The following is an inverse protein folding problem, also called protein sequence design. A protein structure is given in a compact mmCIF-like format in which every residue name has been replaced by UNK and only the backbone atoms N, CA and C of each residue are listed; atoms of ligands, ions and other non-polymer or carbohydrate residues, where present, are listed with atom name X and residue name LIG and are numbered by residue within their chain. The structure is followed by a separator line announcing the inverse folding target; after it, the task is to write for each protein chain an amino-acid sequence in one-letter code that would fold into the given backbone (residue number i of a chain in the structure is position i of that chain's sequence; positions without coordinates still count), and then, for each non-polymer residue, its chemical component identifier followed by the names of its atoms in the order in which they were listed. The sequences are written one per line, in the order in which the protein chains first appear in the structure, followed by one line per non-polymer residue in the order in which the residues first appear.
data_IF_403038700626
#
_entry.id   IF_403038700626
#
_cell.length_a   1.000
_cell.length_b   1.000
_cell.length_c   1.000
_cell.angle_alpha   90.00
_cell.angle_beta   90.00
_cell.angle_gamma   90.00
#
_symmetry.space_group_name_H-M   'P 1'
#
loop_
_entity.id
_entity.type
_entity.pdbx_description
1 polymer ?
#
# COMPACT_ATOMS: atom_id res chain seq x y z
N UNK A 1 -12.24 -22.25 0.83
CA UNK A 1 -11.54 -20.98 1.77
C UNK A 1 -10.66 -20.58 1.48
N UNK A 2 -10.51 -19.87 0.81
CA UNK A 2 -9.68 -18.46 0.14
C UNK A 2 -9.31 -17.16 0.45
N UNK A 3 -10.85 -16.94 0.71
CA UNK A 3 -10.99 -15.47 1.33
C UNK A 3 -10.30 -14.64 1.56
N UNK A 4 -9.81 -14.91 2.99
CA UNK A 4 -8.76 -14.20 4.45
C UNK A 4 -7.53 -13.81 3.80
N UNK A 5 -7.06 -14.05 2.91
CA UNK A 5 -5.55 -14.36 2.12
C UNK A 5 -5.15 -12.69 1.90
N UNK A 6 -6.32 -11.71 1.62
CA UNK A 6 -6.04 -10.31 0.79
C UNK A 6 -6.43 -8.97 1.92
N UNK A 7 -7.46 -9.60 3.06
CA UNK A 7 -7.52 -8.13 3.28
C UNK A 7 -6.39 -7.37 3.64
N UNK A 8 -5.14 -7.82 4.28
CA UNK A 8 -3.91 -7.31 4.23
C UNK A 8 -3.76 -5.87 3.53
N UNK A 9 -4.15 -5.78 1.94
CA UNK A 9 -4.00 -4.75 1.59
C UNK A 9 -4.88 -3.76 1.56
N UNK A 10 -6.06 -4.01 2.16
CA UNK A 10 -7.66 -3.16 1.99
C UNK A 10 -7.24 -2.16 3.01
N UNK A 11 -6.15 -2.19 3.98
CA UNK A 11 -6.11 -1.05 5.30
C UNK A 11 -5.54 0.36 4.15
N UNK A 12 -4.95 0.31 3.17
CA UNK A 12 -4.24 1.43 2.63
C UNK A 12 -5.44 2.35 2.58
N UNK A 13 -6.33 1.82 2.28
CA UNK A 13 -7.79 2.78 2.20
C UNK A 13 -8.39 3.41 3.70
N UNK A 14 -8.00 3.36 4.37
CA UNK A 14 -8.49 3.96 6.05
C UNK A 14 -7.49 4.92 6.54
N UNK A 15 -6.70 5.75 6.04
CA UNK A 15 -5.17 6.29 6.40
C UNK A 15 -6.27 7.67 6.49
N UNK A 16 -6.90 8.12 7.20
CA UNK A 16 -6.99 9.57 7.87
C UNK A 16 -5.34 10.00 7.89
N UNK A 17 -4.65 10.54 6.87
CA UNK A 17 -3.27 11.13 7.04
C UNK A 17 -2.98 11.82 8.28
N UNK A 18 -2.29 11.56 9.59
CA UNK A 18 -2.01 12.46 10.22
C UNK A 18 -0.64 12.57 10.28
N UNK A 19 -0.66 13.29 10.13
CA UNK A 19 1.00 13.77 9.31
C UNK A 19 1.74 14.18 10.55
N UNK A 20 1.30 14.28 11.96
CA UNK A 20 2.38 14.15 13.12
C UNK A 20 2.55 13.15 13.77
N UNK A 21 2.08 12.23 12.86
CA UNK A 21 2.59 10.46 13.93
C UNK A 21 3.71 9.96 13.03
N UNK A 22 3.64 10.34 12.12
CA UNK A 22 4.96 9.92 10.95
C UNK A 22 6.36 10.32 11.14
N UNK A 23 6.49 11.37 12.06
CA UNK A 23 7.89 12.09 12.28
C UNK A 23 8.70 11.67 13.63
N UNK A 24 8.00 10.86 14.11
CA UNK A 24 8.27 10.48 15.44
C UNK A 24 8.77 8.99 15.96
N UNK A 25 8.83 7.65 14.47
CA UNK A 25 9.39 6.43 15.15
C UNK A 25 10.35 6.23 13.91
N UNK A 26 11.69 5.89 14.54
CA UNK A 26 12.88 5.82 14.26
C UNK A 26 12.46 4.22 13.86
N UNK A 27 11.55 3.29 13.49
CA UNK A 27 11.33 2.19 13.59
C UNK A 27 12.69 0.92 13.00
N UNK A 28 12.80 0.02 14.20
CA UNK A 28 13.21 -1.34 13.96
C UNK A 28 13.49 -1.43 12.21
N UNK A 29 14.51 -1.00 11.67
CA UNK A 29 14.72 -1.80 9.64
C UNK A 29 14.82 -2.88 9.80
N UNK A 30 15.05 -4.15 10.98
CA UNK A 30 15.39 -5.24 10.58
C UNK A 30 13.92 -6.13 9.68
N UNK A 31 12.32 -5.74 9.81
CA UNK A 31 11.52 -6.03 8.95
C UNK A 31 11.56 -5.69 7.53
N UNK A 32 11.76 -4.33 7.47
CA UNK A 32 12.04 -4.22 6.25
C UNK A 32 13.33 -5.00 5.50
N UNK A 33 14.52 -4.93 6.06
CA UNK A 33 15.60 -5.72 5.27
C UNK A 33 15.28 -6.99 5.31
N UNK A 34 14.57 -8.05 5.74
CA UNK A 34 14.10 -9.30 5.83
C UNK A 34 13.10 -9.23 4.69
N UNK A 35 12.21 -8.43 4.56
CA UNK A 35 11.13 -8.09 3.48
C UNK A 35 11.85 -8.35 2.48
N UNK A 36 12.90 -7.05 2.18
CA UNK A 36 13.71 -6.89 0.85
C UNK A 36 14.51 -8.13 0.63
N UNK A 37 15.01 -9.02 1.30
CA UNK A 37 15.88 -9.95 1.31
C UNK A 37 14.73 -11.17 0.91
N UNK A 38 14.04 -10.88 1.34
CA UNK A 38 12.46 -12.14 0.85
C UNK A 38 12.24 -12.16 -0.30
N UNK A 39 11.97 -10.37 -1.09
CA UNK A 39 11.41 -10.42 -2.38
C UNK A 39 12.80 -11.14 -3.37
N UNK A 40 14.07 -10.53 -2.56
CA UNK A 40 15.41 -11.40 -3.56
C UNK A 40 15.26 -12.65 -4.04
N UNK A 41 14.81 -13.43 -2.94
CA UNK A 41 14.90 -14.52 -2.69
C UNK A 41 13.27 -15.09 -3.55
N UNK A 42 12.04 -14.53 -3.15
CA UNK A 42 10.72 -15.32 -4.48
C UNK A 42 11.02 -15.27 -4.99
N UNK A 43 11.55 -13.92 -6.18
CA UNK A 43 11.46 -14.07 -7.39
C UNK A 43 11.88 -14.58 -7.98
N UNK A 44 13.14 -15.20 -7.26
CA UNK A 44 14.11 -16.50 -7.85
C UNK A 44 13.08 -17.76 -8.37
N UNK A 45 12.23 -18.14 -7.74
CA UNK A 45 11.23 -19.20 -7.44
C UNK A 45 9.76 -19.11 -8.12
N UNK A 46 9.56 -17.84 -8.19
CA UNK A 46 8.08 -17.85 -9.25
C UNK A 46 8.47 -18.65 -10.78
N UNK A 47 7.74 -19.72 -10.49
CA UNK A 47 7.63 -20.22 -11.75
C UNK A 47 6.12 -19.94 -12.93
N UNK A 48 5.28 -20.25 -12.38
CA UNK A 48 3.99 -20.08 -12.95
C UNK A 48 3.19 -19.05 -12.32
N UNK A 49 3.06 -17.25 -12.43
CA UNK A 49 2.43 -16.42 -11.72
C UNK A 49 1.04 -16.71 -12.19
N UNK A 50 0.05 -16.01 -11.29
CA UNK A 50 -1.53 -15.66 -12.09
C UNK A 50 -1.28 -14.62 -12.60
N UNK A 51 -1.73 -14.34 -14.07
CA UNK A 51 -1.79 -13.44 -14.97
C UNK A 51 -3.44 -12.90 -14.76
N UNK A 52 -3.10 -11.44 -14.68
CA UNK A 52 -4.28 -10.45 -15.09
C UNK A 52 -5.39 -10.61 -13.62
N UNK A 53 -4.48 -10.68 -12.60
CA UNK A 53 -5.34 -10.75 -11.44
C UNK A 53 -6.02 -9.62 -10.75
N UNK A 54 -7.76 -10.04 -11.04
CA UNK A 54 -8.28 -8.63 -10.26
C UNK A 54 -9.51 -9.23 -8.86
N UNK A 55 -9.49 -8.47 -7.94
CA UNK A 55 -10.68 -9.03 -6.73
C UNK A 55 -10.85 -7.82 -6.08
N UNK A 56 -11.87 -7.87 -5.29
CA UNK A 56 -12.34 -6.91 -4.42
C UNK A 56 -11.46 -7.22 -3.42
N UNK A 57 -11.04 -6.23 -2.85
CA UNK A 57 -10.23 -6.41 -1.12
C UNK A 57 -11.47 -6.44 -0.03
N UNK A 58 -12.16 -5.42 0.06
CA UNK A 58 -13.44 -4.90 0.58
C UNK A 58 -14.35 -4.67 0.00
N UNK A 59 -15.83 -5.09 0.69
CA UNK A 59 -17.35 -4.85 0.18
C UNK A 59 -17.73 -3.22 1.20
N UNK A 60 -18.45 -3.12 0.50
CA UNK A 60 -19.60 -2.30 1.61
C UNK A 60 -20.72 -2.73 1.63
N UNK A 61 -21.31 -2.34 3.05
CA UNK A 61 -22.42 -3.47 3.52
C UNK A 61 -23.88 -4.00 2.51
N UNK A 62 -23.91 -3.02 1.76
CA UNK A 62 -24.72 -3.07 0.45
C UNK A 62 -24.16 -4.03 -0.41
N UNK A 63 -23.04 -4.76 -0.34
CA UNK A 63 -22.13 -5.43 -1.08
C UNK A 63 -21.60 -4.62 -2.60
N UNK A 64 -21.59 -3.72 -2.80
CA UNK A 64 -20.82 -2.82 -3.61
C UNK A 64 -19.13 -2.74 -3.17
N UNK A 65 -17.93 -2.85 -3.91
CA UNK A 65 -16.77 -2.94 -4.00
C UNK A 65 -16.46 -1.87 -3.35
N UNK A 66 -15.88 -1.95 -2.24
CA UNK A 66 -15.07 -0.44 -1.32
C UNK A 66 -13.76 -0.41 -2.10
N UNK A 67 -13.50 -1.75 -2.32
CA UNK A 67 -12.11 -2.04 -2.57
C UNK A 67 -11.61 -3.19 -3.46
N UNK A 68 -10.56 -2.83 -4.36
CA UNK A 68 -10.45 -3.45 -5.55
C UNK A 68 -8.33 -3.64 -5.51
N UNK A 69 -8.17 -4.58 -5.75
CA UNK A 69 -6.86 -5.52 -6.16
C UNK A 69 -6.80 -5.49 -7.61
N UNK A 70 -5.65 -4.83 -8.46
CA UNK A 70 -5.18 -5.86 -9.90
C UNK A 70 -3.75 -6.21 -9.90
N UNK A 71 -3.53 -7.04 -10.66
CA UNK A 71 -2.11 -7.66 -10.35
C UNK A 71 -1.70 -8.17 -11.99
N UNK A 72 -0.92 -7.38 -12.82
CA UNK A 72 -0.47 -8.12 -14.17
C UNK A 72 -0.09 -9.25 -14.02
N UNK A 73 0.77 -9.65 -12.45
CA UNK A 73 0.92 -11.22 -12.18
C UNK A 73 1.63 -11.15 -10.81
N UNK A 74 1.03 -12.55 -10.03
CA UNK A 74 0.91 -12.38 -8.80
C UNK A 74 1.29 -14.06 -8.66
N UNK A 75 2.06 -14.04 -7.71
CA UNK A 75 2.41 -15.57 -7.08
C UNK A 75 2.23 -15.64 -5.52
N UNK A 76 1.36 -16.66 -4.91
CA UNK A 76 1.65 -17.04 -3.44
C UNK A 76 2.68 -18.07 -2.86
N UNK A 77 3.33 -17.74 -1.77
CA UNK A 77 3.86 -18.87 -1.76
C UNK A 77 3.26 -19.52 -0.18
N UNK A 78 3.17 -20.76 -0.66
CA UNK A 78 1.88 -21.24 0.43
C UNK A 78 2.90 -21.68 2.07
N UNK A 79 3.93 -22.08 1.70
CA UNK A 79 4.88 -22.32 2.79
C UNK A 79 5.62 -21.19 3.85
N UNK A 80 6.19 -19.92 3.25
CA UNK A 80 6.17 -19.06 4.03
C UNK A 80 5.20 -17.98 3.77
N UNK A 81 4.04 -17.82 3.41
CA UNK A 81 2.59 -16.74 3.46
C UNK A 81 3.31 -15.78 3.13
N UNK A 82 4.11 -15.79 1.99
CA UNK A 82 4.57 -14.22 1.08
C UNK A 82 3.95 -14.47 -0.08
N UNK A 83 3.37 -12.91 -0.18
CA UNK A 83 2.62 -12.45 -1.16
C UNK A 83 3.46 -11.93 -2.27
N UNK A 84 3.67 -12.09 -3.47
CA UNK A 84 4.27 -11.71 -4.38
C UNK A 84 3.25 -10.62 -5.74
N UNK A 85 3.75 -9.45 -6.19
CA UNK A 85 2.83 -9.07 -7.04
C UNK A 85 3.75 -7.92 -7.86
N UNK A 86 3.50 -8.46 -9.12
CA UNK A 86 4.12 -7.28 -10.36
C UNK A 86 2.76 -6.39 -11.02
N UNK A 87 3.02 -5.22 -11.64
CA UNK A 87 2.02 -4.16 -12.05
C UNK A 87 0.78 -4.27 -11.30
N UNK A 88 1.02 -3.71 -10.13
CA UNK A 88 0.33 -3.83 -8.88
C UNK A 88 -1.06 -2.25 -9.30
N UNK A 89 -1.62 -2.29 -8.61
CA UNK A 89 -3.26 -1.17 -8.49
C UNK A 89 -3.99 -1.84 -7.93
N UNK A 90 -4.30 -0.86 -6.53
CA UNK A 90 -5.08 -0.68 -5.50
C UNK A 90 -6.11 0.37 -5.64
N UNK A 91 -7.23 0.28 -5.90
CA UNK A 91 -8.31 1.55 -6.40
C UNK A 91 -9.32 1.16 -4.80
N UNK A 92 -9.63 2.45 -4.39
CA UNK A 92 -10.64 2.99 -3.23
C UNK A 92 -11.68 3.32 -3.99
N UNK A 93 -13.00 2.74 -3.42
CA UNK A 93 -14.40 3.53 -4.46
C UNK A 93 -14.91 3.93 -3.21
N UNK A 94 -15.62 5.15 -3.89
CA UNK A 94 -17.10 5.85 -2.71
C UNK A 94 -18.23 5.01 -2.82
N UNK A 95 -18.88 5.05 -1.99
CA UNK A 95 -20.47 4.13 -1.53
C UNK A 95 -20.99 4.07 -3.05
N UNK A 96 -20.63 4.92 -3.69
CA UNK A 96 -21.80 4.48 -5.13
C UNK A 96 -20.75 3.37 -5.93
N UNK A 97 -19.65 2.55 -5.59
CA UNK A 97 -19.26 1.79 -6.32
C UNK A 97 -18.28 1.89 -7.56
N UNK A 98 -18.49 3.06 -8.13
CA UNK A 98 -18.47 3.42 -9.43
C UNK A 98 -16.70 4.45 -9.15
N UNK A 99 -17.14 5.41 -8.65
CA UNK A 99 -16.17 6.82 -8.46
C UNK A 99 -15.07 6.21 -7.71
N UNK A 100 -13.93 6.34 -8.33
CA UNK A 100 -12.25 6.61 -7.60
C UNK A 100 -12.26 7.63 -6.83
N UNK A 101 -11.97 7.30 -5.68
CA UNK A 101 -11.53 8.11 -4.37
C UNK A 101 -10.31 8.09 -4.41
N UNK A 102 -9.25 7.08 -4.50
CA UNK A 102 -7.90 7.15 -4.60
C UNK A 102 -7.76 5.81 -4.86
N UNK A 103 -6.13 5.87 -5.30
CA UNK A 103 -5.46 4.64 -5.89
C UNK A 103 -4.01 4.66 -5.81
N UNK A 104 -3.41 3.19 -5.00
CA UNK A 104 -2.05 3.12 -5.50
C UNK A 104 -1.66 2.31 -6.42
N UNK A 105 -0.49 2.46 -6.83
CA UNK A 105 0.03 1.98 -8.36
C UNK A 105 1.79 1.31 -7.39
N UNK A 106 1.63 0.44 -7.66
CA UNK A 106 3.17 -0.41 -7.87
C UNK A 106 3.47 -0.92 -8.79
N UNK A 107 5.03 -0.99 -9.25
CA UNK A 107 5.89 -1.95 -10.01
C UNK A 107 5.76 -3.16 -9.25
N UNK A 108 6.42 -3.51 -8.06
CA UNK A 108 6.79 -5.09 -8.03
C UNK A 108 6.47 -4.45 -6.40
N UNK A 109 6.41 -5.65 -5.41
CA UNK A 109 6.14 -5.94 -4.43
C UNK A 109 5.96 -7.06 -3.93
N UNK A 110 6.64 -7.43 -2.16
CA UNK A 110 6.32 -8.91 -1.63
C UNK A 110 5.42 -7.84 -0.23
N UNK A 111 4.38 -9.16 -0.43
CA UNK A 111 3.32 -8.66 1.15
C UNK A 111 3.61 -10.38 2.12
N UNK A 112 4.20 -10.02 3.34
CA UNK A 112 4.08 -10.75 4.17
C UNK A 112 2.93 -10.85 4.95
N UNK A 113 1.84 -11.82 5.11
CA UNK A 113 0.48 -11.93 5.74
C UNK A 113 0.32 -12.19 6.73
N UNK A 114 1.27 -12.76 7.57
CA UNK A 114 1.74 -12.56 9.04
C UNK A 114 2.05 -11.43 9.73
N UNK A 115 3.29 -10.82 9.21
CA UNK A 115 3.46 -9.44 9.96
C UNK A 115 2.23 -8.55 8.97
N UNK A 116 1.38 -8.65 8.35
CA UNK A 116 1.17 -7.07 7.63
C UNK A 116 1.78 -6.35 6.90
N UNK A 117 2.87 -6.42 6.92
CA UNK A 117 3.98 -5.84 6.23
C UNK A 117 4.66 -6.02 4.93
N UNK A 118 4.49 -5.13 4.40
CA UNK A 118 5.51 -5.30 2.57
C UNK A 118 6.43 -4.14 2.30
N UNK A 119 6.72 -4.71 1.18
CA UNK A 119 7.78 -3.65 0.61
C UNK A 119 7.83 -4.01 -1.11
N UNK A 120 7.92 -2.55 -1.54
CA UNK A 120 7.52 -2.16 -2.79
C UNK A 120 9.16 -2.04 -3.39
N UNK A 121 9.18 -2.75 -4.56
CA UNK A 121 11.02 -2.90 -5.51
C UNK A 121 10.62 -2.18 -6.58
N UNK A 122 11.27 -0.76 -6.79
CA UNK A 122 10.79 -0.26 -7.99
C UNK A 122 9.67 1.46 -7.39
N UNK A 123 9.25 1.49 -8.31
CA UNK A 123 8.51 2.41 -8.31
C UNK A 123 7.23 2.20 -7.78
N UNK A 124 6.21 3.54 -7.01
CA UNK A 124 5.47 3.67 -6.54
C UNK A 124 4.25 4.92 -6.36
N UNK A 125 3.19 4.85 -7.13
CA UNK A 125 2.21 6.23 -6.93
C UNK A 125 1.35 6.15 -6.16
N UNK A 126 0.97 7.11 -5.65
CA UNK A 126 -0.34 7.07 -4.45
C UNK A 126 -0.65 8.41 -4.75
N UNK A 127 -2.17 8.02 -5.09
CA UNK A 127 -2.85 9.29 -5.48
C UNK A 127 -4.59 9.34 -4.23
N UNK A 128 -4.61 10.04 -3.29
CA UNK A 128 -5.37 10.02 -2.49
C UNK A 128 -5.79 12.00 -2.47
N UNK A 129 -7.59 11.99 -2.70
CA UNK A 129 -8.36 13.15 -2.19
C UNK A 129 -7.41 14.33 -2.72
N UNK A 130 -6.68 14.00 -3.75
CA UNK A 130 -5.92 15.17 -4.44
C UNK A 130 -4.73 15.19 -3.83
N UNK A 131 -4.26 14.41 -3.10
CA UNK A 131 -2.49 14.43 -2.34
C UNK A 131 -1.82 13.22 -3.71
N UNK A 132 -0.69 13.70 -4.33
CA UNK A 132 -0.18 12.28 -4.83
C UNK A 132 1.44 12.20 -3.79
N UNK A 133 1.49 11.12 -4.14
CA UNK A 133 2.78 11.25 -3.20
C UNK A 133 3.47 9.50 -4.23
N UNK A 134 4.65 10.13 -4.48
CA UNK A 134 5.27 8.86 -5.14
C UNK A 134 6.96 8.73 -4.46
N UNK A 135 7.36 7.82 -4.89
CA UNK A 135 8.83 7.10 -4.64
C UNK A 135 9.11 6.08 -4.95
N UNK A 136 10.24 5.45 -4.53
CA UNK A 136 11.36 4.10 -5.14
C UNK A 136 11.66 3.82 -3.64
N UNK A 137 10.96 2.35 -3.89
CA UNK A 137 11.19 1.49 -2.51
C UNK A 137 10.56 2.21 -1.21
N UNK A 138 9.53 1.30 -1.57
CA UNK A 138 8.30 1.71 0.14
C UNK A 138 8.33 0.96 1.01
N UNK A 139 8.56 0.62 1.89
CA UNK A 139 8.22 -0.19 3.42
C UNK A 139 6.88 0.19 4.13
N UNK A 140 6.20 -0.64 3.91
CA UNK A 140 4.80 -0.10 4.78
C UNK A 140 4.89 -1.86 5.86
N UNK A 141 3.89 -0.99 6.43
CA UNK A 141 3.43 -1.76 8.05
C UNK A 141 2.18 -1.39 8.10
N UNK A 142 1.07 -2.28 8.11
CA UNK A 142 -0.62 -2.23 8.15
C UNK A 142 -0.22 -2.20 9.96
N UNK A 143 -0.03 -2.82 11.07
CA UNK A 143 -0.42 -3.28 12.20
C UNK A 143 0.58 -1.63 12.55
N UNK A 144 1.48 -1.28 12.08
CA UNK A 144 2.15 0.09 12.74
C UNK A 144 1.52 1.24 12.64
N UNK A 145 0.75 0.74 11.08
CA UNK A 145 0.17 2.82 10.21
C UNK A 145 1.42 3.16 10.10
N UNK A 146 2.36 2.31 8.86
CA UNK A 146 3.79 3.55 9.13
C UNK A 146 4.07 2.68 7.62
N UNK A 147 4.72 3.52 6.97
CA UNK A 147 5.17 3.87 5.49
C UNK A 147 6.24 4.42 5.43
N UNK A 148 7.75 4.00 4.78
CA UNK A 148 8.77 4.41 4.88
C UNK A 148 9.33 4.91 3.20
N UNK A 149 9.81 5.14 2.85
CA UNK A 149 9.99 5.89 1.37
C UNK A 149 11.50 6.12 1.13
N UNK A 150 11.95 5.56 0.61
CA UNK A 150 13.43 5.40 0.71
C UNK A 150 14.28 6.14 -0.67
N UNK A 151 13.81 6.57 -1.42
CA UNK A 151 14.63 7.39 -2.56
C UNK A 151 13.29 8.42 -3.35
N UNK A 152 13.77 9.01 -4.26
CA UNK A 152 12.99 9.98 -5.27
C UNK A 152 11.56 10.07 -4.65
N UNK A 153 11.23 10.72 -3.77
CA UNK A 153 10.08 11.11 -2.97
C UNK A 153 9.46 12.48 -3.09
N UNK A 154 8.62 12.45 -3.85
CA UNK A 154 7.69 13.88 -4.92
C UNK A 154 6.42 13.41 -3.77
N UNK A 155 5.99 14.78 -3.53
CA UNK A 155 4.66 15.12 -3.01
C UNK A 155 4.41 16.25 -3.26
N UNK A 156 2.64 16.10 -3.93
CA UNK A 156 1.83 16.85 -4.31
C UNK A 156 0.63 17.15 -3.88
N UNK A 157 0.41 18.26 -2.81
CA UNK A 157 -1.00 18.20 -2.38
C UNK A 157 -1.71 19.80 -2.90
N UNK A 158 -2.84 19.17 -3.24
CA UNK A 158 -3.98 20.21 -3.63
C UNK A 158 -4.03 21.79 -3.37
N UNK A 159 -4.27 21.55 -1.62
CA UNK A 159 -4.21 23.12 -1.04
C UNK A 159 -3.34 22.21 0.53
N UNK A 160 -2.10 23.13 0.41
CA UNK A 160 -1.55 23.05 2.31
C UNK A 160 -2.47 24.12 2.59
N UNK A 161 -3.36 23.78 3.54
CA UNK A 161 -3.91 25.02 4.56
C UNK A 161 -2.98 24.78 5.65
N UNK A 162 -1.98 25.86 5.12
CA UNK A 162 -1.06 26.16 6.42
C UNK A 162 -1.85 27.24 7.25
N UNK A 163 -1.81 26.51 8.42
CA UNK A 163 -2.81 27.49 9.14
C UNK A 163 -2.15 28.72 9.50
N UNK A 164 -3.28 29.99 9.19
CA UNK A 164 -2.53 31.11 9.72
C UNK A 164 -2.67 31.41 10.91
N UNK A 165 -1.08 31.00 11.49
CA UNK A 165 -0.74 31.54 12.60
C UNK A 165 -1.01 33.29 12.68
N UNK A 166 -2.25 33.88 13.15
CA UNK A 166 -2.48 35.38 13.46
C UNK A 166 -3.55 34.85 14.45
N UNK A 167 -2.94 34.97 16.04
CA UNK A 167 -3.66 34.91 16.98
C UNK A 167 -2.00 34.65 18.08
N UNK A 168 -1.03 35.53 17.90
CA UNK A 168 -0.67 35.97 19.30
C UNK A 168 0.19 36.81 19.63
N UNK A 169 -0.81 37.91 19.63
CA UNK A 169 -0.19 39.83 20.07
C UNK A 169 -1.34 40.61 20.27
N UNK A 170 -2.21 40.01 21.51
CA UNK A 170 -2.83 41.03 22.18
C UNK A 170 -2.39 40.81 23.83
#
# INVERSE_FOLDING_TARGET
MALSAFAAVAVFAAFAFDSGKWLAERGDDSDMLRLRAAYEDCVKKIEAPAENVAFPLEMYPDGTVKSRLRAGRAYMFLDTGFIWGENIRVEQYKADGSTIEGFLTADNCIVDRKSKSGWVQGNAQMDWDGTMIKGRGIYFSFEREFIKIFSQTEIRAKSLKLGSGKEMLQ
#
